data_IF_922854300682
#
_entry.id   IF_922854300682
#
_cell.length_a   1.000
_cell.length_b   1.000
_cell.length_c   1.000
_cell.angle_alpha   90.00
_cell.angle_beta   90.00
_cell.angle_gamma   90.00
#
_symmetry.space_group_name_H-M   'P 1'
#
loop_
_entity.id
_entity.type
_entity.pdbx_description
1 polymer ?
2 non-polymer ?
3 water ?
#
# COMPACT_ATOMS: atom_id res chain seq x y z
N UNK A 20 -11.21 -18.40 -16.60
CA UNK A 20 -10.81 -17.53 -15.49
C UNK A 20 -11.12 -16.06 -15.84
N UNK A 21 -10.50 -15.48 -16.88
CA UNK A 21 -10.87 -14.11 -17.26
C UNK A 21 -12.11 -14.10 -18.14
N UNK A 22 -13.08 -13.29 -17.77
CA UNK A 22 -14.32 -13.21 -18.53
C UNK A 22 -14.08 -12.52 -19.87
N UNK A 23 -14.57 -13.14 -20.94
CA UNK A 23 -14.33 -12.65 -22.29
C UNK A 23 -15.44 -11.75 -22.82
N UNK A 24 -16.61 -11.74 -22.18
CA UNK A 24 -17.69 -10.88 -22.63
C UNK A 24 -17.51 -9.46 -22.09
N UNK A 25 -18.33 -8.54 -22.59
CA UNK A 25 -18.18 -7.13 -22.27
C UNK A 25 -18.35 -6.90 -20.77
N UNK A 26 -17.40 -6.18 -20.17
CA UNK A 26 -17.50 -5.83 -18.76
C UNK A 26 -18.78 -5.06 -18.49
N UNK A 27 -19.23 -4.27 -19.47
CA UNK A 27 -20.44 -3.48 -19.31
C UNK A 27 -21.69 -4.33 -19.23
N UNK A 28 -21.60 -5.61 -19.61
CA UNK A 28 -22.71 -6.53 -19.34
C UNK A 28 -22.96 -6.65 -17.85
N UNK A 29 -21.92 -6.58 -17.03
CA UNK A 29 -22.04 -6.76 -15.59
C UNK A 29 -21.91 -5.47 -14.80
N UNK A 30 -21.24 -4.46 -15.34
CA UNK A 30 -20.93 -3.26 -14.57
C UNK A 30 -21.32 -2.02 -15.34
N UNK A 31 -21.95 -1.07 -14.64
CA UNK A 31 -22.16 0.27 -15.17
C UNK A 31 -20.94 1.11 -14.82
N UNK A 32 -20.28 1.64 -15.84
CA UNK A 32 -19.03 2.34 -15.62
C UNK A 32 -19.27 3.82 -15.38
N UNK A 33 -18.34 4.43 -14.64
CA UNK A 33 -18.34 5.86 -14.37
C UNK A 33 -17.03 6.44 -14.88
N UNK A 34 -16.99 7.76 -14.98
CA UNK A 34 -15.75 8.46 -15.30
C UNK A 34 -15.07 9.05 -14.07
N UNK A 35 -15.62 8.81 -12.89
CA UNK A 35 -14.98 9.21 -11.64
C UNK A 35 -13.71 8.40 -11.43
N UNK A 36 -12.57 9.09 -11.40
CA UNK A 36 -11.28 8.43 -11.23
C UNK A 36 -11.00 8.23 -9.75
N UNK A 37 -10.64 7.01 -9.38
CA UNK A 37 -10.33 6.68 -7.99
C UNK A 37 -8.84 6.58 -7.72
N UNK A 38 -8.01 6.46 -8.75
CA UNK A 38 -6.58 6.35 -8.56
C UNK A 38 -5.90 6.09 -9.89
N UNK A 39 -4.56 6.15 -9.85
CA UNK A 39 -3.74 5.93 -11.03
C UNK A 39 -2.55 5.05 -10.68
N UNK A 40 -2.41 3.94 -11.40
CA UNK A 40 -1.27 3.06 -11.25
C UNK A 40 -0.40 3.09 -12.51
N UNK A 41 0.76 2.46 -12.39
CA UNK A 41 1.73 2.48 -13.49
C UNK A 41 1.12 1.90 -14.77
N UNK A 42 0.31 0.85 -14.63
CA UNK A 42 -0.24 0.15 -15.78
C UNK A 42 -1.65 0.60 -16.15
N UNK A 43 -2.28 1.46 -15.36
CA UNK A 43 -3.61 1.91 -15.75
C UNK A 43 -4.28 2.77 -14.71
N UNK A 44 -5.37 3.39 -15.16
CA UNK A 44 -6.24 4.24 -14.37
C UNK A 44 -7.30 3.39 -13.66
N UNK A 45 -7.79 3.91 -12.54
CA UNK A 45 -8.77 3.21 -11.72
C UNK A 45 -10.06 4.02 -11.70
N UNK A 46 -11.15 3.42 -12.17
CA UNK A 46 -12.43 4.10 -12.29
C UNK A 46 -13.46 3.50 -11.34
N UNK A 47 -14.39 4.34 -10.92
CA UNK A 47 -15.57 3.87 -10.20
C UNK A 47 -16.50 3.12 -11.14
N UNK A 48 -17.18 2.11 -10.61
CA UNK A 48 -18.18 1.39 -11.39
C UNK A 48 -19.16 0.76 -10.42
N UNK A 49 -20.27 0.25 -10.98
CA UNK A 49 -21.35 -0.32 -10.18
C UNK A 49 -21.77 -1.64 -10.78
N UNK A 50 -21.87 -2.67 -9.94
CA UNK A 50 -22.38 -3.96 -10.40
C UNK A 50 -23.86 -3.80 -10.76
N UNK A 51 -24.21 -4.24 -11.97
CA UNK A 51 -25.52 -3.90 -12.52
C UNK A 51 -26.67 -4.54 -11.76
N UNK A 52 -26.44 -5.67 -11.09
CA UNK A 52 -27.53 -6.39 -10.48
C UNK A 52 -27.56 -6.32 -8.95
N UNK A 53 -26.40 -6.22 -8.29
CA UNK A 53 -26.39 -5.97 -6.85
C UNK A 53 -26.35 -4.48 -6.51
N UNK A 54 -25.95 -3.63 -7.44
CA UNK A 54 -25.77 -2.22 -7.18
C UNK A 54 -24.48 -1.87 -6.45
N UNK A 55 -23.68 -2.86 -6.07
CA UNK A 55 -22.48 -2.62 -5.28
C UNK A 55 -21.51 -1.72 -6.04
N UNK A 56 -21.03 -0.68 -5.38
CA UNK A 56 -19.98 0.16 -5.95
C UNK A 56 -18.66 -0.60 -5.94
N UNK A 57 -17.95 -0.57 -7.06
CA UNK A 57 -16.68 -1.27 -7.19
C UNK A 57 -15.69 -0.35 -7.88
N UNK A 58 -14.46 -0.83 -8.04
CA UNK A 58 -13.41 -0.09 -8.74
C UNK A 58 -12.92 -0.91 -9.92
N UNK A 59 -12.71 -0.24 -11.05
CA UNK A 59 -12.26 -0.87 -12.28
C UNK A 59 -10.88 -0.33 -12.63
N UNK A 60 -9.91 -1.22 -12.77
CA UNK A 60 -8.59 -0.86 -13.27
C UNK A 60 -8.48 -1.31 -14.72
N UNK A 61 -8.22 -0.36 -15.60
CA UNK A 61 -8.10 -0.63 -17.03
C UNK A 61 -6.61 -0.84 -17.35
N UNK A 62 -6.25 -2.06 -17.70
CA UNK A 62 -4.90 -2.39 -18.15
C UNK A 62 -4.95 -2.74 -19.63
N UNK A 63 -4.24 -1.97 -20.45
CA UNK A 63 -4.05 -2.37 -21.83
C UNK A 63 -3.16 -3.60 -21.87
N UNK A 64 -3.56 -4.61 -22.64
CA UNK A 64 -2.91 -5.91 -22.57
C UNK A 64 -1.43 -5.81 -22.93
N UNK A 65 -0.62 -6.57 -22.20
CA UNK A 65 0.83 -6.61 -22.30
C UNK A 65 1.33 -7.68 -21.34
N UNK A 66 2.58 -8.14 -21.47
CA UNK A 66 3.10 -9.08 -20.46
C UNK A 66 3.15 -8.49 -19.06
N UNK A 67 3.49 -7.21 -18.92
CA UNK A 67 3.47 -6.57 -17.60
C UNK A 67 2.06 -6.53 -17.03
N UNK A 68 1.06 -6.26 -17.88
CA UNK A 68 -0.33 -6.26 -17.42
C UNK A 68 -0.77 -7.66 -17.02
N UNK A 69 -0.37 -8.67 -17.79
CA UNK A 69 -0.70 -10.05 -17.43
C UNK A 69 -0.02 -10.45 -16.12
N UNK A 70 1.18 -9.94 -15.85
CA UNK A 70 1.85 -10.21 -14.58
C UNK A 70 1.08 -9.59 -13.42
N UNK A 71 0.67 -8.34 -13.56
CA UNK A 71 -0.08 -7.68 -12.49
C UNK A 71 -1.35 -8.45 -12.17
N UNK A 72 -2.12 -8.81 -13.20
CA UNK A 72 -3.33 -9.59 -13.00
C UNK A 72 -3.00 -10.90 -12.29
N UNK A 73 -1.97 -11.60 -12.76
CA UNK A 73 -1.59 -12.87 -12.14
C UNK A 73 -1.20 -12.70 -10.68
N UNK A 74 -0.38 -11.69 -10.38
CA UNK A 74 0.11 -11.51 -9.01
C UNK A 74 -1.00 -11.03 -8.09
N UNK A 75 -1.79 -10.05 -8.52
CA UNK A 75 -2.90 -9.58 -7.69
C UNK A 75 -3.93 -10.69 -7.47
N UNK A 76 -4.16 -11.52 -8.49
CA UNK A 76 -5.09 -12.64 -8.35
C UNK A 76 -4.64 -13.63 -7.28
N UNK A 77 -3.35 -14.02 -7.33
CA UNK A 77 -2.81 -14.91 -6.30
C UNK A 77 -2.88 -14.29 -4.92
N UNK A 78 -2.62 -12.98 -4.84
CA UNK A 78 -2.62 -12.29 -3.55
C UNK A 78 -4.03 -12.00 -3.05
N UNK A 79 -4.99 -11.89 -3.95
CA UNK A 79 -6.37 -11.62 -3.55
C UNK A 79 -6.87 -12.70 -2.61
N UNK A 80 -7.50 -12.29 -1.51
CA UNK A 80 -7.91 -13.19 -0.45
C UNK A 80 -6.95 -13.25 0.71
N UNK A 81 -5.70 -12.84 0.51
CA UNK A 81 -4.75 -12.75 1.60
C UNK A 81 -5.14 -11.65 2.55
N UNK A 82 -4.60 -11.69 3.76
CA UNK A 82 -4.94 -10.65 4.76
C UNK A 82 -4.48 -9.29 4.30
N UNK A 83 -5.38 -8.31 4.39
CA UNK A 83 -5.08 -6.91 4.14
C UNK A 83 -4.59 -6.67 2.71
N UNK A 84 -5.19 -7.40 1.76
CA UNK A 84 -4.93 -7.22 0.34
C UNK A 84 -6.25 -6.84 -0.32
N UNK A 85 -6.21 -5.79 -1.16
CA UNK A 85 -7.43 -5.39 -1.87
C UNK A 85 -7.88 -6.53 -2.76
N UNK A 86 -9.13 -6.97 -2.58
CA UNK A 86 -9.61 -8.17 -3.24
C UNK A 86 -10.04 -7.88 -4.68
N UNK A 87 -9.70 -8.81 -5.57
CA UNK A 87 -10.24 -8.81 -6.93
C UNK A 87 -11.61 -9.46 -6.91
N UNK A 88 -12.58 -8.84 -7.58
CA UNK A 88 -13.90 -9.42 -7.73
C UNK A 88 -14.07 -10.15 -9.07
N UNK A 89 -13.58 -9.56 -10.15
CA UNK A 89 -13.73 -10.09 -11.49
C UNK A 89 -12.54 -9.60 -12.29
N UNK A 90 -12.23 -10.32 -13.37
CA UNK A 90 -11.23 -9.88 -14.34
C UNK A 90 -11.82 -10.12 -15.73
N UNK A 91 -11.73 -9.10 -16.59
CA UNK A 91 -12.30 -9.15 -17.92
C UNK A 91 -11.22 -8.94 -18.96
N UNK A 92 -11.31 -9.70 -20.05
CA UNK A 92 -10.47 -9.50 -21.24
C UNK A 92 -11.39 -8.96 -22.33
N UNK A 93 -11.23 -7.68 -22.66
CA UNK A 93 -12.16 -6.98 -23.55
C UNK A 93 -11.39 -6.30 -24.67
N UNK A 94 -12.16 -5.80 -25.65
CA UNK A 94 -11.66 -4.89 -26.65
C UNK A 94 -12.15 -3.48 -26.31
N UNK A 95 -11.25 -2.52 -26.37
CA UNK A 95 -11.54 -1.14 -25.98
C UNK A 95 -10.68 -0.23 -26.83
N UNK A 96 -11.32 0.69 -27.57
CA UNK A 96 -10.61 1.59 -28.49
C UNK A 96 -9.74 0.81 -29.48
N UNK A 97 -10.24 -0.36 -29.90
CA UNK A 97 -9.52 -1.21 -30.81
C UNK A 97 -8.34 -1.94 -30.22
N UNK A 98 -8.09 -1.81 -28.91
CA UNK A 98 -6.97 -2.45 -28.24
C UNK A 98 -7.49 -3.51 -27.27
N UNK A 99 -6.77 -4.62 -27.18
CA UNK A 99 -7.08 -5.64 -26.18
C UNK A 99 -6.69 -5.13 -24.81
N UNK A 100 -7.60 -5.28 -23.84
CA UNK A 100 -7.34 -4.77 -22.50
C UNK A 100 -7.76 -5.82 -21.47
N UNK A 101 -7.22 -5.64 -20.26
CA UNK A 101 -7.59 -6.43 -19.09
C UNK A 101 -8.20 -5.48 -18.07
N UNK A 102 -9.35 -5.85 -17.54
CA UNK A 102 -10.07 -5.02 -16.57
C UNK A 102 -10.11 -5.78 -15.25
N UNK A 103 -9.43 -5.25 -14.25
CA UNK A 103 -9.49 -5.80 -12.89
C UNK A 103 -10.61 -5.10 -12.15
N UNK A 104 -11.63 -5.84 -11.76
CA UNK A 104 -12.67 -5.32 -10.88
C UNK A 104 -12.26 -5.63 -9.44
N UNK A 105 -12.14 -4.59 -8.62
CA UNK A 105 -11.72 -4.71 -7.24
C UNK A 105 -12.83 -4.22 -6.33
N UNK A 106 -12.73 -4.62 -5.06
CA UNK A 106 -13.58 -3.98 -4.05
C UNK A 106 -13.27 -2.49 -3.99
N UNK A 107 -14.32 -1.71 -3.79
CA UNK A 107 -14.16 -0.26 -3.70
C UNK A 107 -13.61 0.09 -2.32
N UNK A 108 -12.46 0.78 -2.29
CA UNK A 108 -11.81 1.15 -1.04
C UNK A 108 -12.27 2.56 -0.69
N UNK A 109 -13.52 2.64 -0.23
CA UNK A 109 -14.19 3.91 -0.06
C UNK A 109 -13.62 4.77 1.06
N UNK A 110 -12.73 4.21 1.88
CA UNK A 110 -12.06 5.00 2.90
C UNK A 110 -10.92 5.85 2.38
N UNK A 111 -10.47 5.61 1.16
CA UNK A 111 -9.38 6.41 0.63
C UNK A 111 -8.04 6.01 1.22
N UNK A 112 -7.08 6.91 1.05
CA UNK A 112 -5.69 6.61 1.35
C UNK A 112 -5.40 6.67 2.85
N UNK A 113 -4.41 5.88 3.26
CA UNK A 113 -4.06 5.75 4.68
C UNK A 113 -3.78 7.10 5.33
N UNK A 114 -2.83 7.85 4.77
CA UNK A 114 -2.38 9.08 5.41
C UNK A 114 -3.39 10.21 5.29
N UNK A 115 -4.29 10.17 4.31
CA UNK A 115 -5.35 11.16 4.26
C UNK A 115 -6.33 10.97 5.41
N UNK A 116 -6.60 9.71 5.77
CA UNK A 116 -7.51 9.43 6.89
C UNK A 116 -6.92 9.93 8.21
N UNK A 117 -5.63 9.66 8.44
CA UNK A 117 -4.98 10.15 9.65
C UNK A 117 -4.99 11.67 9.68
N UNK A 118 -4.66 12.28 8.54
CA UNK A 118 -4.67 13.74 8.41
C UNK A 118 -6.03 14.33 8.76
N UNK A 119 -7.11 13.60 8.46
CA UNK A 119 -8.47 14.10 8.67
C UNK A 119 -8.98 13.86 10.09
N UNK A 120 -8.12 13.42 11.01
CA UNK A 120 -8.52 13.32 12.41
C UNK A 120 -8.46 14.72 13.05
N UNK A 122 -6.61 16.82 15.15
CA UNK A 122 -7.57 17.11 16.22
C UNK A 122 -7.65 15.97 17.23
N UNK A 123 -8.24 14.85 16.81
CA UNK A 123 -8.30 13.68 17.68
C UNK A 123 -6.92 13.05 17.85
N UNK A 124 -6.77 12.27 18.92
CA UNK A 124 -5.48 11.69 19.26
C UNK A 124 -5.14 10.56 18.31
N UNK A 125 -3.93 10.61 17.75
CA UNK A 125 -3.34 9.50 17.01
C UNK A 125 -2.17 8.98 17.83
N UNK A 126 -2.29 7.75 18.33
CA UNK A 126 -1.36 7.23 19.31
C UNK A 126 -0.36 6.27 18.67
N UNK A 127 0.78 6.10 19.34
CA UNK A 127 1.80 5.17 18.85
C UNK A 127 1.25 3.76 18.77
N UNK A 128 0.31 3.41 19.66
CA UNK A 128 -0.33 2.11 19.58
C UNK A 128 -1.13 1.97 18.28
N UNK A 129 -1.79 3.04 17.84
CA UNK A 129 -2.54 2.99 16.60
C UNK A 129 -1.61 2.85 15.39
N UNK A 130 -0.44 3.50 15.45
CA UNK A 130 0.54 3.33 14.38
C UNK A 130 1.07 1.89 14.38
N UNK A 131 1.24 1.30 15.56
CA UNK A 131 1.71 -0.08 15.64
C UNK A 131 0.68 -1.05 15.07
N UNK A 132 -0.61 -0.78 15.31
CA UNK A 132 -1.65 -1.62 14.74
C UNK A 132 -1.71 -1.47 13.23
N UNK A 133 -1.54 -0.24 12.72
CA UNK A 133 -1.49 -0.03 11.28
C UNK A 133 -0.31 -0.77 10.67
N UNK A 134 0.87 -0.65 11.31
CA UNK A 134 2.06 -1.30 10.77
C UNK A 134 1.94 -2.81 10.84
N UNK A 135 1.28 -3.34 11.87
CA UNK A 135 1.06 -4.78 11.93
C UNK A 135 0.19 -5.23 10.78
N UNK A 136 -0.84 -4.45 10.45
CA UNK A 136 -1.72 -4.78 9.31
C UNK A 136 -0.92 -4.82 8.01
N UNK A 137 -0.10 -3.80 7.78
CA UNK A 137 0.72 -3.78 6.56
C UNK A 137 1.70 -4.95 6.57
N UNK A 138 2.32 -5.20 7.73
CA UNK A 138 3.25 -6.32 7.82
C UNK A 138 2.58 -7.65 7.55
N UNK A 139 1.33 -7.80 8.00
CA UNK A 139 0.59 -9.03 7.74
C UNK A 139 0.41 -9.25 6.23
N UNK A 140 0.15 -8.16 5.49
CA UNK A 140 0.01 -8.28 4.04
C UNK A 140 1.35 -8.66 3.40
N UNK A 141 2.43 -7.99 3.81
CA UNK A 141 3.75 -8.31 3.28
C UNK A 141 4.15 -9.72 3.67
N UNK A 142 3.79 -10.14 4.88
CA UNK A 142 4.09 -11.51 5.32
C UNK A 142 3.42 -12.54 4.43
N UNK A 143 2.13 -12.31 4.12
CA UNK A 143 1.42 -13.20 3.21
C UNK A 143 2.11 -13.24 1.85
N UNK A 144 2.46 -12.07 1.32
CA UNK A 144 3.06 -11.99 -0.01
C UNK A 144 4.44 -12.65 -0.03
N UNK A 145 5.29 -12.35 0.96
CA UNK A 145 6.63 -12.91 0.96
C UNK A 145 6.62 -14.41 1.19
N UNK A 146 5.68 -14.92 1.98
CA UNK A 146 5.55 -16.37 2.13
C UNK A 146 5.07 -17.04 0.86
N UNK A 147 4.41 -16.31 -0.03
CA UNK A 147 4.05 -16.80 -1.35
C UNK A 147 5.03 -16.31 -2.42
N UNK A 148 6.24 -15.93 -2.02
CA UNK A 148 7.32 -15.56 -2.93
C UNK A 148 6.91 -14.43 -3.87
N UNK A 149 6.08 -13.52 -3.39
CA UNK A 149 5.72 -12.30 -4.11
C UNK A 149 6.29 -11.12 -3.36
N UNK A 150 7.06 -10.29 -4.06
CA UNK A 150 7.51 -9.01 -3.54
C UNK A 150 6.75 -7.91 -4.26
N UNK A 151 6.27 -6.93 -3.50
CA UNK A 151 5.44 -5.87 -4.05
C UNK A 151 6.26 -4.81 -4.75
N UNK A 152 7.28 -4.27 -4.07
CA UNK A 152 8.29 -3.36 -4.60
C UNK A 152 7.81 -1.94 -4.84
N UNK A 153 6.57 -1.62 -4.46
CA UNK A 153 6.10 -0.25 -4.60
C UNK A 153 5.11 0.08 -3.49
N UNK A 154 5.37 -0.43 -2.29
CA UNK A 154 4.54 -0.11 -1.13
C UNK A 154 4.73 1.35 -0.78
N UNK A 155 3.65 2.13 -0.84
CA UNK A 155 3.75 3.58 -0.69
C UNK A 155 2.37 4.15 -0.40
N UNK A 156 2.25 5.44 -0.03
CA UNK A 156 0.94 5.97 0.39
C UNK A 156 -0.20 5.75 -0.59
N UNK A 157 0.05 5.85 -1.90
CA UNK A 157 -1.02 5.69 -2.86
C UNK A 157 -1.61 4.28 -2.85
N UNK A 158 -0.88 3.30 -2.33
CA UNK A 158 -1.28 1.90 -2.40
C UNK A 158 -1.84 1.37 -1.10
N UNK A 159 -2.01 2.21 -0.08
CA UNK A 159 -2.53 1.79 1.22
C UNK A 159 -3.88 2.46 1.43
N UNK A 160 -4.95 1.67 1.37
CA UNK A 160 -6.30 2.20 1.28
C UNK A 160 -7.18 1.56 2.35
N UNK A 161 -8.26 2.24 2.71
CA UNK A 161 -9.22 1.75 3.69
C UNK A 161 -10.53 1.38 3.01
N UNK A 162 -11.18 0.35 3.55
CA UNK A 162 -12.41 -0.15 2.95
C UNK A 162 -13.58 0.82 3.09
N UNK A 163 -13.57 1.68 4.10
CA UNK A 163 -14.67 2.61 4.31
C UNK A 163 -14.16 3.79 5.13
N UNK A 164 -14.98 4.83 5.20
CA UNK A 164 -14.70 5.95 6.08
C UNK A 164 -15.09 5.66 7.53
N UNK A 165 -15.60 4.47 7.81
CA UNK A 165 -16.10 4.15 9.14
C UNK A 165 -14.96 3.74 10.07
N UNK A 166 -15.29 3.71 11.37
CA UNK A 166 -14.31 3.42 12.40
C UNK A 166 -13.71 2.02 12.25
N UNK A 167 -14.50 1.07 11.77
CA UNK A 167 -14.07 -0.32 11.66
C UNK A 167 -13.49 -0.65 10.29
N UNK A 168 -13.00 0.35 9.55
CA UNK A 168 -12.47 0.10 8.22
C UNK A 168 -11.22 -0.77 8.28
N UNK A 169 -10.96 -1.49 7.19
CA UNK A 169 -9.82 -2.38 7.08
C UNK A 169 -8.80 -1.77 6.14
N UNK A 170 -7.54 -1.75 6.56
CA UNK A 170 -6.46 -1.24 5.72
C UNK A 170 -5.96 -2.37 4.81
N UNK A 171 -5.85 -2.07 3.51
CA UNK A 171 -5.43 -3.07 2.54
C UNK A 171 -4.45 -2.48 1.54
N UNK A 172 -3.53 -3.33 1.09
CA UNK A 172 -2.52 -3.00 0.10
C UNK A 172 -3.00 -3.40 -1.29
N UNK A 173 -2.60 -2.63 -2.31
CA UNK A 173 -3.01 -2.94 -3.67
C UNK A 173 -1.92 -2.52 -4.64
N UNK A 174 -2.21 -2.70 -5.93
CA UNK A 174 -1.35 -2.36 -7.07
C UNK A 174 -0.14 -3.28 -7.14
N UNK A 175 -0.25 -4.35 -7.94
CA UNK A 175 0.84 -5.28 -8.15
C UNK A 175 1.52 -5.07 -9.50
N UNK A 176 1.52 -3.83 -9.99
CA UNK A 176 2.12 -3.55 -11.28
C UNK A 176 3.62 -3.70 -11.30
N UNK A 177 4.26 -3.55 -10.15
CA UNK A 177 5.70 -3.78 -10.03
C UNK A 177 6.02 -5.05 -9.27
N UNK A 178 5.01 -5.85 -8.94
CA UNK A 178 5.24 -7.07 -8.18
C UNK A 178 6.09 -8.06 -8.98
N UNK A 179 6.74 -8.97 -8.26
CA UNK A 179 7.67 -9.90 -8.86
C UNK A 179 7.64 -11.20 -8.08
N UNK A 180 7.51 -12.31 -8.79
CA UNK A 180 7.61 -13.63 -8.17
C UNK A 180 9.08 -13.99 -8.01
N UNK A 181 9.49 -14.25 -6.78
CA UNK A 181 10.90 -14.35 -6.44
C UNK A 181 11.25 -15.68 -5.80
N UNK A 204 14.06 -14.09 -4.31
CA UNK A 204 15.02 -12.99 -4.32
C UNK A 204 14.91 -12.17 -3.05
N UNK A 205 15.94 -12.24 -2.21
CA UNK A 205 15.94 -11.49 -0.96
C UNK A 205 15.98 -9.99 -1.21
N UNK A 206 16.61 -9.55 -2.30
CA UNK A 206 16.71 -8.12 -2.54
C UNK A 206 15.35 -7.49 -2.77
N UNK A 207 14.53 -8.11 -3.64
CA UNK A 207 13.20 -7.57 -3.89
C UNK A 207 12.37 -7.50 -2.62
N UNK A 208 12.44 -8.53 -1.79
CA UNK A 208 11.69 -8.54 -0.54
C UNK A 208 12.18 -7.46 0.42
N UNK A 209 13.49 -7.21 0.43
CA UNK A 209 14.03 -6.17 1.31
C UNK A 209 13.58 -4.78 0.89
N UNK A 210 13.14 -4.60 -0.35
CA UNK A 210 12.59 -3.31 -0.75
C UNK A 210 11.22 -3.09 -0.13
N UNK A 211 10.44 -4.15 0.05
CA UNK A 211 9.20 -4.04 0.81
C UNK A 211 9.48 -3.66 2.26
N UNK A 212 10.50 -4.29 2.85
CA UNK A 212 10.82 -4.00 4.25
C UNK A 212 11.30 -2.56 4.41
N UNK A 213 12.02 -2.04 3.43
CA UNK A 213 12.39 -0.63 3.45
C UNK A 213 11.15 0.26 3.41
N UNK A 214 10.19 -0.08 2.55
CA UNK A 214 8.93 0.65 2.49
C UNK A 214 8.24 0.68 3.85
N UNK A 215 8.24 -0.46 4.55
CA UNK A 215 7.62 -0.52 5.86
C UNK A 215 8.29 0.45 6.83
N UNK A 216 9.62 0.53 6.79
CA UNK A 216 10.31 1.47 7.67
C UNK A 216 10.00 2.92 7.34
N UNK A 217 9.88 3.23 6.04
CA UNK A 217 9.54 4.59 5.64
C UNK A 217 8.12 4.94 6.06
N UNK A 218 7.16 4.05 5.76
CA UNK A 218 5.78 4.28 6.16
C UNK A 218 5.67 4.43 7.68
N UNK A 219 6.36 3.55 8.41
CA UNK A 219 6.33 3.63 9.87
C UNK A 219 6.91 4.96 10.36
N UNK A 220 7.99 5.40 9.73
CA UNK A 220 8.58 6.68 10.11
C UNK A 220 7.58 7.81 9.94
N UNK A 221 6.93 7.89 8.77
CA UNK A 221 5.94 8.92 8.52
C UNK A 221 4.77 8.77 9.49
N UNK A 222 4.37 7.53 9.77
CA UNK A 222 3.27 7.29 10.70
C UNK A 222 3.52 7.90 12.07
N UNK A 223 4.78 7.95 12.51
CA UNK A 223 5.11 8.32 13.87
C UNK A 223 5.41 9.80 14.05
N UNK A 224 5.55 10.57 12.97
CA UNK A 224 5.93 11.97 13.13
C UNK A 224 5.32 12.87 12.06
N UNK A 225 4.88 12.31 10.94
CA UNK A 225 4.20 13.07 9.93
C UNK A 225 5.04 13.57 8.78
N UNK A 226 6.34 13.28 8.77
CA UNK A 226 7.21 13.65 7.67
C UNK A 226 8.15 12.47 7.38
N UNK A 227 8.69 12.40 6.16
CA UNK A 227 9.47 11.22 5.78
C UNK A 227 10.92 11.33 6.21
N UNK A 228 11.66 10.21 6.21
CA UNK A 228 13.09 10.27 6.59
C UNK A 228 13.99 10.69 5.45
N UNK A 229 13.44 11.35 4.44
CA UNK A 229 14.24 11.81 3.31
C UNK A 229 13.79 13.19 2.83
N UNK A 251 17.79 10.77 11.27
CA UNK A 251 17.62 11.04 12.68
C UNK A 251 16.16 11.07 13.12
N UNK A 252 15.95 11.14 14.43
CA UNK A 252 14.61 11.21 15.04
C UNK A 252 14.52 12.54 15.77
N UNK A 253 14.19 13.62 15.06
CA UNK A 253 14.28 14.96 15.66
C UNK A 253 13.20 15.21 16.70
N UNK A 254 13.58 15.93 17.75
CA UNK A 254 12.60 16.54 18.63
C UNK A 254 11.95 17.73 17.93
N UNK A 255 10.72 18.10 18.29
CA UNK A 255 9.86 17.55 19.35
C UNK A 255 9.01 16.36 18.94
N UNK A 256 8.90 16.12 17.63
CA UNK A 256 7.96 15.10 17.14
C UNK A 256 8.31 13.72 17.66
N UNK A 257 9.60 13.39 17.73
CA UNK A 257 10.04 12.08 18.17
C UNK A 257 10.37 12.01 19.65
N UNK A 258 10.16 13.12 20.39
CA UNK A 258 10.59 13.18 21.79
C UNK A 258 10.03 12.04 22.61
N UNK A 259 8.75 11.70 22.42
CA UNK A 259 8.07 10.75 23.28
C UNK A 259 7.83 9.41 22.61
N UNK A 260 8.37 9.19 21.41
CA UNK A 260 8.24 7.88 20.76
C UNK A 260 9.12 6.88 21.48
N UNK A 261 8.59 5.67 21.70
CA UNK A 261 9.29 4.65 22.46
C UNK A 261 10.58 4.22 21.75
N UNK A 262 11.47 3.61 22.53
CA UNK A 262 12.73 3.12 21.98
C UNK A 262 12.52 1.93 21.06
N UNK A 263 11.51 1.11 21.33
CA UNK A 263 11.21 -0.03 20.47
C UNK A 263 10.90 0.44 19.05
N UNK A 264 10.11 1.51 18.92
CA UNK A 264 9.72 1.99 17.60
C UNK A 264 10.93 2.52 16.83
N UNK A 265 11.77 3.32 17.49
CA UNK A 265 12.95 3.84 16.81
C UNK A 265 13.94 2.73 16.47
N UNK A 266 14.02 1.70 17.32
CA UNK A 266 14.92 0.58 17.03
C UNK A 266 14.45 -0.19 15.81
N UNK A 267 13.13 -0.42 15.70
CA UNK A 267 12.60 -1.14 14.55
C UNK A 267 12.84 -0.38 13.26
N UNK A 268 12.70 0.94 13.29
CA UNK A 268 12.90 1.76 12.11
C UNK A 268 14.34 1.66 11.63
N UNK A 269 15.30 1.78 12.56
CA UNK A 269 16.70 1.69 12.18
C UNK A 269 17.04 0.33 11.59
N UNK A 270 16.37 -0.73 12.05
CA UNK A 270 16.59 -2.06 11.51
C UNK A 270 15.93 -2.25 10.15
N UNK A 271 14.95 -1.42 9.82
CA UNK A 271 14.29 -1.51 8.52
C UNK A 271 14.90 -0.58 7.48
N UNK A 272 15.51 0.52 7.91
CA UNK A 272 16.05 1.53 7.00
C UNK A 272 17.55 1.41 6.79
N UNK A 273 18.13 0.25 7.11
CA UNK A 273 19.54 0.01 6.83
C UNK A 273 19.85 0.30 5.37
N UNK A 274 20.97 0.98 5.13
CA UNK A 274 21.38 1.24 3.76
C UNK A 274 21.69 -0.06 3.03
N UNK A 275 22.25 -1.03 3.73
CA UNK A 275 22.57 -2.34 3.19
C UNK A 275 21.33 -3.22 3.19
N UNK A 276 20.82 -3.61 2.02
CA UNK A 276 19.59 -4.42 1.98
C UNK A 276 19.71 -5.75 2.72
N UNK A 277 20.90 -6.34 2.77
CA UNK A 277 21.07 -7.60 3.49
C UNK A 277 21.02 -7.41 5.00
N UNK A 278 21.23 -6.19 5.48
CA UNK A 278 21.17 -5.91 6.90
C UNK A 278 19.75 -5.60 7.38
N UNK A 279 18.83 -5.35 6.47
CA UNK A 279 17.46 -5.04 6.85
C UNK A 279 16.76 -6.27 7.41
N UNK A 280 15.84 -6.05 8.35
CA UNK A 280 15.01 -7.13 8.87
C UNK A 280 14.23 -7.79 7.74
N UNK A 281 14.00 -9.09 7.89
CA UNK A 281 13.02 -9.77 7.06
C UNK A 281 11.63 -9.53 7.63
N UNK A 282 10.61 -9.93 6.88
CA UNK A 282 9.24 -9.75 7.37
C UNK A 282 8.99 -10.59 8.61
N UNK A 283 9.61 -11.77 8.69
CA UNK A 283 9.49 -12.59 9.88
C UNK A 283 10.07 -11.88 11.09
N UNK A 284 11.26 -11.31 10.95
CA UNK A 284 11.85 -10.54 12.04
C UNK A 284 10.99 -9.32 12.37
N UNK A 285 10.38 -8.71 11.36
CA UNK A 285 9.47 -7.58 11.59
C UNK A 285 8.28 -8.00 12.44
N UNK A 286 7.60 -9.07 12.03
CA UNK A 286 6.41 -9.51 12.75
C UNK A 286 6.72 -10.04 14.14
N UNK A 287 7.95 -10.48 14.40
CA UNK A 287 8.35 -10.96 15.71
C UNK A 287 8.90 -9.87 16.61
N UNK A 288 9.17 -8.68 16.07
CA UNK A 288 9.60 -7.57 16.89
C UNK A 288 8.52 -7.23 17.91
N UNK A 289 8.89 -6.88 19.15
CA UNK A 289 7.86 -6.61 20.17
C UNK A 289 6.92 -5.47 19.80
N UNK A 290 7.40 -4.44 19.10
CA UNK A 290 6.53 -3.33 18.72
C UNK A 290 5.39 -3.79 17.83
N UNK A 291 5.61 -4.85 17.04
CA UNK A 291 4.59 -5.40 16.15
C UNK A 291 3.89 -6.56 16.85
N UNK A 292 4.68 -7.53 17.31
CA UNK A 292 4.12 -8.73 17.94
C UNK A 292 3.26 -8.36 19.14
N UNK A 293 3.74 -7.46 19.98
CA UNK A 293 2.97 -6.94 21.12
C UNK A 293 2.44 -5.54 20.84
N UNK A 294 1.85 -5.35 19.65
CA UNK A 294 1.35 -4.02 19.28
C UNK A 294 0.26 -3.53 20.23
N UNK A 295 -0.49 -4.45 20.83
CA UNK A 295 -1.55 -4.05 21.76
C UNK A 295 -0.99 -3.38 23.00
N UNK A 296 0.23 -3.77 23.42
CA UNK A 296 0.83 -3.22 24.63
C UNK A 296 1.57 -1.90 24.37
N UNK A 297 1.81 -1.56 23.11
CA UNK A 297 2.52 -0.34 22.73
C UNK A 297 1.88 0.87 23.43
N UNK A 298 2.68 1.80 23.95
CA UNK A 298 2.11 2.94 24.68
C UNK A 298 1.13 3.74 23.85
N UNK A 299 0.08 4.23 24.51
CA UNK A 299 -0.95 5.06 23.90
C UNK A 299 -0.50 6.51 23.75
N UNK A 300 0.78 6.73 23.45
CA UNK A 300 1.34 8.07 23.41
C UNK A 300 0.76 8.86 22.24
N UNK A 301 0.20 10.05 22.47
CA UNK A 301 -0.29 10.87 21.35
C UNK A 301 0.87 11.39 20.51
N UNK A 302 0.73 11.26 19.19
CA UNK A 302 1.77 11.64 18.25
C UNK A 302 1.45 12.99 17.60
N UNK A 303 2.45 13.53 16.91
CA UNK A 303 2.31 14.77 16.15
C UNK A 303 1.81 14.53 14.73
N UNK A 304 1.53 13.28 14.36
CA UNK A 304 1.42 12.92 12.95
C UNK A 304 0.31 13.70 12.24
N UNK A 305 -0.91 13.61 12.75
CA UNK A 305 -2.03 14.28 12.10
C UNK A 305 -1.79 15.78 11.95
N UNK A 306 -1.34 16.42 13.03
CA UNK A 306 -1.08 17.85 13.00
C UNK A 306 -0.03 18.19 11.94
N UNK A 307 1.06 17.43 11.89
CA UNK A 307 2.13 17.69 10.93
C UNK A 307 1.64 17.48 9.51
N UNK A 308 0.88 16.41 9.28
CA UNK A 308 0.34 16.16 7.94
C UNK A 308 -0.55 17.31 7.47
N UNK A 309 -1.34 17.88 8.40
CA UNK A 309 -2.14 19.06 8.07
C UNK A 309 -1.24 20.26 7.79
N UNK A 310 -0.28 20.51 8.67
CA UNK A 310 0.60 21.67 8.50
C UNK A 310 1.39 21.58 7.19
N UNK A 311 1.89 20.41 6.85
CA UNK A 311 2.72 20.22 5.67
C UNK A 311 1.94 19.72 4.46
N UNK A 312 0.61 19.86 4.47
CA UNK A 312 -0.20 19.27 3.41
C UNK A 312 0.19 19.78 2.03
N UNK A 313 0.70 21.01 1.95
CA UNK A 313 1.15 21.56 0.68
C UNK A 313 2.38 20.84 0.13
N UNK A 314 3.11 20.11 0.97
CA UNK A 314 4.27 19.36 0.53
C UNK A 314 4.03 17.86 0.44
N UNK A 315 2.79 17.40 0.65
CA UNK A 315 2.53 15.97 0.66
C UNK A 315 2.76 15.35 -0.71
N UNK A 316 2.35 16.03 -1.77
CA UNK A 316 2.58 15.51 -3.12
C UNK A 316 4.07 15.29 -3.37
N UNK A 317 4.91 16.20 -2.88
CA UNK A 317 6.35 16.03 -3.04
C UNK A 317 6.85 14.83 -2.26
N UNK A 318 6.32 14.61 -1.05
CA UNK A 318 6.68 13.44 -0.26
C UNK A 318 6.36 12.16 -1.03
N UNK A 319 5.15 12.08 -1.57
CA UNK A 319 4.77 10.92 -2.37
C UNK A 319 5.67 10.76 -3.59
N UNK A 320 6.04 11.88 -4.22
CA UNK A 320 6.80 11.80 -5.46
C UNK A 320 8.22 11.29 -5.23
N UNK A 321 8.86 11.71 -4.15
CA UNK A 321 10.22 11.24 -3.91
C UNK A 321 10.25 9.82 -3.34
N UNK A 322 9.19 9.40 -2.65
CA UNK A 322 9.11 7.99 -2.26
C UNK A 322 8.92 7.11 -3.50
N UNK A 323 8.04 7.52 -4.41
CA UNK A 323 7.91 6.84 -5.70
C UNK A 323 9.24 6.78 -6.44
N UNK A 324 10.00 7.88 -6.39
CA UNK A 324 11.30 7.91 -7.05
C UNK A 324 12.30 6.99 -6.37
N UNK A 325 12.32 7.00 -5.03
CA UNK A 325 13.22 6.12 -4.30
C UNK A 325 12.91 4.66 -4.60
N UNK A 326 11.62 4.30 -4.68
CA UNK A 326 11.24 2.93 -4.94
C UNK A 326 11.61 2.50 -6.36
N UNK A 327 11.44 3.40 -7.33
CA UNK A 327 11.87 3.08 -8.69
C UNK A 327 13.38 2.92 -8.77
N UNK A 328 14.13 3.73 -8.04
CA UNK A 328 15.58 3.60 -8.00
C UNK A 328 15.99 2.23 -7.48
N UNK A 329 15.28 1.72 -6.47
CA UNK A 329 15.59 0.40 -5.94
C UNK A 329 15.26 -0.71 -6.92
N UNK A 330 14.46 -0.43 -7.96
CA UNK A 330 14.06 -1.44 -8.93
C UNK A 330 14.96 -1.50 -10.16
N UNK A 331 15.86 -0.52 -10.35
CA UNK A 331 16.68 -0.54 -11.56
C UNK A 331 17.67 -1.69 -11.48
N UNK A 332 17.97 -2.27 -12.64
CA UNK A 332 18.89 -3.41 -12.71
C UNK A 332 20.28 -3.03 -12.22
N UNK A 333 20.80 -1.91 -12.70
CA UNK A 333 22.10 -1.40 -12.27
C UNK A 333 21.95 0.07 -11.90
N UNK A 334 22.42 0.41 -10.70
CA UNK A 334 22.32 1.76 -10.19
C UNK A 334 23.71 2.35 -9.96
N UNK A 335 23.77 3.67 -9.87
CA UNK A 335 25.02 4.33 -9.53
C UNK A 335 25.44 3.96 -8.11
N UNK A 336 26.67 4.28 -7.77
CA UNK A 336 27.20 3.99 -6.45
C UNK A 336 27.54 5.29 -5.73
#
# INVERSE_FOLDING_TARGET
>A
MAHHHHHHSSGLEVLFQGPEPKKYAVTDDYQLSKQVLGLGVNGKVLECFHRRTGQKCALKLLYDSPKARQEVDHHWQASGGPHIVCILDVYENMHHGKRCLLIIMECMEGGELFSRIQERGDQAFTEREAAEIMRDIGTAIQFLHSHNIAHRDVKPENLLYTSKEKDAVLKLTDFGFAKETTQNALQTPCYTPYYVAPEVLGPEKYDKSCDMWSLGVIMYILLCGFPPFYSNTGQAISPGMKRRIRLGQYGFPNPEWSEVSEDAKQLIRLLLKTDPTERLTITQFMNHPWINQSMVVPQTPLHTARVLQEDKDHWDEVKEEMTSALATMRVDYDQV
#
